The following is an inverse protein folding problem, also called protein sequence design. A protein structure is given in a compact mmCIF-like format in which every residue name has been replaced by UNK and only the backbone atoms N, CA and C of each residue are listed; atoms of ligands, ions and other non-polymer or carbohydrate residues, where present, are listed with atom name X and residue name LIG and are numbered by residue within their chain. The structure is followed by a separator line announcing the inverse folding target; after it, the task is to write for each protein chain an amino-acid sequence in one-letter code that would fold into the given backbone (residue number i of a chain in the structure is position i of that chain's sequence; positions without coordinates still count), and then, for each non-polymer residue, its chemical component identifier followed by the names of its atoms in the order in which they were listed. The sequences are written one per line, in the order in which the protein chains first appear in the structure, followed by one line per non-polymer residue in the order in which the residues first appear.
data_IF_195074665176
#
_entry.id   IF_195074665176
#
_cell.length_a   1.000
_cell.length_b   1.000
_cell.length_c   1.000
_cell.angle_alpha   90.00
_cell.angle_beta   90.00
_cell.angle_gamma   90.00
#
_symmetry.space_group_name_H-M   'P 1'
#
loop_
_entity.id
_entity.type
_entity.pdbx_description
1 polymer ?
#
# COMPACT_ATOMS: atom_id res chain seq x y z
N UNK A 1 7.13 2.85 -1.41
CA UNK A 1 6.76 1.35 -1.40
C UNK A 1 5.66 1.67 -2.44
N UNK A 2 5.68 0.46 -2.89
CA UNK A 2 4.59 -0.13 -3.95
C UNK A 2 3.55 -1.44 -2.90
N UNK A 3 2.53 -1.46 -3.47
CA UNK A 3 1.89 -2.61 -2.56
C UNK A 3 0.86 -3.13 -3.33
N UNK A 4 0.28 -4.35 -3.18
CA UNK A 4 -0.75 -5.01 -4.03
C UNK A 4 -1.83 -5.41 -3.27
N UNK A 5 -3.17 -5.31 -3.76
CA UNK A 5 -4.19 -5.46 -2.81
C UNK A 5 -5.26 -6.41 -3.36
N UNK A 6 -6.56 -7.12 -3.35
CA UNK A 6 -7.12 -7.77 -4.18
C UNK A 6 -8.17 -6.46 -4.79
N UNK A 7 -8.93 -6.36 -5.65
CA UNK A 7 -9.91 -5.91 -6.15
C UNK A 7 -11.35 -5.82 -5.94
N UNK A 8 -11.32 -5.51 -4.36
CA UNK A 8 -12.55 -5.90 -3.48
C UNK A 8 -12.82 -4.15 -2.73
N UNK A 9 -14.20 -4.18 -2.46
CA UNK A 9 -14.50 -3.08 -1.90
C UNK A 9 -14.01 -2.62 -0.72
N UNK A 10 -13.53 -3.04 0.79
CA UNK A 10 -12.02 -3.32 1.52
C UNK A 10 -10.82 -2.68 1.14
N UNK A 11 -10.73 -2.78 -0.09
CA UNK A 11 -9.30 -2.46 -0.95
C UNK A 11 -9.66 -1.24 -0.79
N UNK A 12 -10.14 -1.02 -2.14
CA UNK A 12 -10.71 0.48 -2.44
C UNK A 12 -10.95 1.17 -1.50
N UNK A 13 -11.77 1.25 -0.56
CA UNK A 13 -11.94 2.15 0.80
C UNK A 13 -10.71 2.26 1.39
N UNK A 14 -9.86 1.22 1.59
CA UNK A 14 -8.72 1.32 1.98
C UNK A 14 -7.79 2.64 1.47
N UNK A 15 -7.44 2.18 0.11
CA UNK A 15 -7.05 2.97 -0.91
C UNK A 15 -7.40 4.66 -0.92
N UNK A 16 -8.75 5.11 -1.03
CA UNK A 16 -9.53 6.18 -0.89
C UNK A 16 -8.41 6.97 0.24
N UNK A 17 -9.00 5.81 1.65
CA UNK A 17 -8.16 6.71 2.68
C UNK A 17 -6.81 7.20 2.42
N UNK A 18 -5.77 6.63 1.63
CA UNK A 18 -4.74 7.09 1.64
C UNK A 18 -4.34 8.09 1.19
N UNK A 19 -5.09 8.45 0.04
CA UNK A 19 -5.01 9.83 -0.87
C UNK A 19 -5.20 10.93 0.20
N UNK A 20 -6.21 10.52 1.60
CA UNK A 20 -5.73 11.83 2.74
C UNK A 20 -4.64 11.59 3.93
N UNK A 21 -3.62 10.61 3.82
CA UNK A 21 -2.85 10.48 4.44
C UNK A 21 -1.75 10.34 4.11
N UNK A 22 -1.09 9.80 2.94
CA UNK A 22 0.36 9.81 2.18
C UNK A 22 0.07 10.32 0.77
N UNK A 23 1.18 10.52 0.14
CA UNK A 23 1.32 11.25 -1.27
C UNK A 23 1.41 9.44 -2.07
N UNK A 24 0.68 9.32 -2.41
CA UNK A 24 -0.29 8.50 -3.56
C UNK A 24 1.13 8.50 -4.72
N UNK A 25 1.67 7.82 -5.21
CA UNK A 25 1.84 8.62 -6.52
C UNK A 25 1.39 7.98 -7.69
N UNK A 26 1.04 6.42 -8.03
CA UNK A 26 0.17 6.40 -8.70
C UNK A 26 -0.53 4.76 -8.13
N UNK A 27 -1.57 4.51 -8.88
CA UNK A 27 -2.53 3.37 -8.61
C UNK A 27 -3.03 2.65 -10.49
N UNK A 28 -3.05 1.39 -10.25
CA UNK A 28 -3.31 0.49 -11.54
C UNK A 28 -4.38 -0.25 -11.20
N UNK A 29 -5.41 -0.60 -11.71
CA UNK A 29 -6.96 -1.37 -11.24
C UNK A 29 -6.14 -2.78 -12.87
N UNK A 30 -5.86 -3.41 -11.98
CA UNK A 30 -5.81 -4.77 -12.93
C UNK A 30 -7.10 -5.55 -12.41
N UNK A 31 -7.56 -6.85 -13.26
CA UNK A 31 -9.00 -7.23 -13.15
C UNK A 31 -9.12 -8.04 -11.44
N UNK A 32 -7.82 -8.56 -10.87
CA UNK A 32 -8.00 -8.83 -10.06
C UNK A 32 -7.84 -8.10 -8.25
N UNK A 33 -6.26 -7.55 -8.86
CA UNK A 33 -5.57 -6.45 -8.13
C UNK A 33 -5.73 -5.36 -8.48
N UNK A 34 -5.07 -4.83 -7.19
CA UNK A 34 -4.70 -3.34 -7.38
C UNK A 34 -3.20 -2.78 -6.93
N UNK A 35 -2.54 -2.52 -7.90
CA UNK A 35 -1.40 -1.91 -7.49
C UNK A 35 -1.30 -0.14 -6.91
N UNK A 36 -0.72 -0.40 -5.63
CA UNK A 36 -0.90 1.17 -5.26
C UNK A 36 0.89 1.39 -5.22
N UNK A 37 1.12 2.84 -5.63
CA UNK A 37 2.50 3.14 -5.16
C UNK A 37 2.07 4.49 -4.12
N UNK A 38 3.35 4.69 -3.08
CA UNK A 38 3.43 5.96 -2.15
C UNK A 38 4.50 6.35 -1.67
N UNK A 39 4.59 7.50 -1.20
CA UNK A 39 5.67 8.41 -0.21
C UNK A 39 5.36 8.49 0.74
N UNK A 40 5.62 8.05 1.76
CA UNK A 40 5.33 8.34 3.74
C UNK A 40 6.79 7.80 4.46
N UNK A 41 6.38 8.58 5.61
CA UNK A 41 7.53 8.05 6.87
C UNK A 41 7.44 6.91 6.56
N UNK A 42 8.76 6.27 7.16
CA UNK A 42 8.70 4.75 7.86
C UNK A 42 8.16 4.02 8.11
N UNK A 43 7.96 4.56 9.24
CA UNK A 43 6.87 3.95 10.63
C UNK A 43 5.53 3.93 9.28
N UNK A 44 5.29 4.81 8.59
CA UNK A 44 3.66 4.66 8.39
C UNK A 44 4.08 4.17 7.22
N UNK A 45 4.88 3.66 6.10
CA UNK A 45 4.79 2.58 5.62
C UNK A 45 4.45 1.22 6.38
N UNK A 46 5.32 0.97 7.30
CA UNK A 46 5.01 0.08 8.15
C UNK A 46 3.82 -0.34 8.56
N UNK A 47 3.12 0.63 9.01
CA UNK A 47 1.85 0.99 9.56
C UNK A 47 0.88 0.22 8.00
N UNK A 48 0.77 1.20 6.98
CA UNK A 48 0.57 0.93 6.15
C UNK A 48 0.79 -0.58 5.30
N UNK A 49 1.69 -1.33 5.56
CA UNK A 49 1.81 -2.39 5.43
C UNK A 49 1.23 -4.06 6.12
N UNK A 50 1.22 -3.05 7.70
CA UNK A 50 0.48 -4.11 8.52
C UNK A 50 -1.32 -4.33 8.36
N UNK A 51 -2.09 -3.12 7.59
CA UNK A 51 -3.29 -2.95 7.06
C UNK A 51 -2.89 -3.52 6.02
N UNK A 52 -2.36 -3.36 5.06
CA UNK A 52 -2.30 -4.12 3.73
C UNK A 52 -2.24 -6.02 3.64
N UNK A 53 -1.01 -6.40 4.49
CA UNK A 53 -1.59 -8.11 4.75
C UNK A 53 -3.05 -8.21 5.08
N UNK A 54 -3.82 -7.80 6.11
CA UNK A 54 -4.77 -7.94 6.88
C UNK A 54 -6.25 -7.63 5.65
N UNK A 55 -5.85 -6.93 4.37
CA UNK A 55 -6.38 -7.13 3.33
C UNK A 55 -6.65 -8.05 2.62
N UNK A 56 -5.33 -9.08 2.51
CA UNK A 56 -5.12 -9.89 1.76
C UNK A 56 -3.72 -9.39 0.48
N UNK A 57 -3.63 -8.37 1.03
CA UNK A 57 -2.34 -7.57 0.07
C UNK A 57 -0.97 -7.66 0.59
N UNK A 58 -0.03 -7.88 -0.58
CA UNK A 58 1.02 -8.01 -0.39
C UNK A 58 1.92 -6.66 -0.70
N UNK A 59 2.98 -6.26 -0.01
CA UNK A 59 4.60 -5.21 -0.46
C UNK A 59 5.01 -5.79 -1.97
N UNK A 60 5.19 -5.20 -2.85
CA UNK A 60 5.87 -5.31 -4.01
C UNK A 60 6.98 -4.49 -4.06
N UNK A 61 7.09 -3.41 -3.58
CA UNK A 61 8.51 -2.90 -3.58
C UNK A 61 8.70 -2.11 -2.34
N UNK A 62 9.51 -2.20 -1.56
CA UNK A 62 10.51 -1.35 0.18
C UNK A 62 10.76 0.22 -0.64
N UNK A 63 10.31 1.11 -0.26
CA UNK A 63 10.73 2.24 -0.40
C UNK A 63 12.16 2.21 0.48
N UNK A 64 13.17 1.32 0.34
CA UNK A 64 14.47 1.36 1.33
C UNK A 64 14.46 1.73 2.67
N UNK A 65 13.97 0.41 3.22
CA UNK A 65 13.81 0.25 5.11
C UNK A 65 15.46 -0.32 5.00
N UNK A 66 16.76 0.33 5.52
CA UNK A 66 17.23 -0.78 6.41
C UNK A 66 17.25 -1.34 7.28
N UNK A 67 17.42 -2.73 6.73
CA UNK A 67 17.60 -3.45 7.83
C UNK A 67 17.78 -3.01 9.34
N UNK A 68 17.16 -3.52 10.90
CA UNK A 68 17.79 -3.17 12.41
C UNK A 68 19.27 -3.83 12.04
N UNK A 69 19.95 -3.27 12.65
CA UNK A 69 21.17 -4.20 12.70
C UNK A 69 21.39 -4.81 13.75
#
# INVERSE_FOLDING_TARGET
ASFMLPSNSESLSFISSLYDHVNVLNTWHEEEEIRISLKAMPWLVNKIHGQIEKLGGRLLEAAYLPKPQ
#
